data_IF_315989284691
#
_entry.id   IF_315989284691
#
_cell.length_a   1.000
_cell.length_b   1.000
_cell.length_c   1.000
_cell.angle_alpha   90.00
_cell.angle_beta   90.00
_cell.angle_gamma   90.00
#
_symmetry.space_group_name_H-M   'P 1'
#
loop_
_entity.id
_entity.type
_entity.pdbx_description
1 polymer ?
#
# COMPACT_ATOMS: atom_id res chain seq x y z
N UNK A 1 -2.73 -14.86 1.30
CA UNK A 1 -2.22 -16.49 0.73
C UNK A 1 -3.11 -16.34 -0.71
N UNK A 2 -4.49 -16.63 -0.95
CA UNK A 2 -4.99 -16.58 -2.30
C UNK A 2 -5.17 -14.90 -3.22
N UNK A 3 -4.48 -14.30 -3.40
CA UNK A 3 -4.66 -13.37 -4.31
C UNK A 3 -4.23 -14.40 -5.41
N UNK A 4 -4.59 -13.89 -6.86
CA UNK A 4 -4.89 -14.37 -7.94
C UNK A 4 -3.13 -14.03 -8.50
N UNK A 5 -2.45 -14.88 -8.72
CA UNK A 5 -1.36 -15.00 -9.83
C UNK A 5 -1.55 -14.34 -11.29
N UNK A 6 -1.00 -13.35 -11.53
CA UNK A 6 -0.97 -12.94 -12.94
C UNK A 6 0.68 -12.34 -13.01
N UNK A 7 0.48 -12.08 -14.68
CA UNK A 7 1.45 -11.38 -15.54
C UNK A 7 1.91 -10.19 -14.79
N UNK A 8 1.56 -9.46 -14.23
CA UNK A 8 2.00 -8.27 -13.27
C UNK A 8 2.28 -8.38 -11.78
N UNK A 9 2.61 -9.27 -11.23
CA UNK A 9 2.92 -9.57 -9.95
C UNK A 9 4.28 -9.14 -9.26
N UNK A 10 3.81 -8.43 -8.37
CA UNK A 10 5.46 -8.15 -7.45
C UNK A 10 5.81 -8.64 -6.80
N UNK A 11 7.39 -9.22 -6.95
CA UNK A 11 7.97 -9.80 -5.94
C UNK A 11 8.62 -9.01 -5.05
N UNK A 12 8.39 -8.72 -3.79
CA UNK A 12 9.11 -7.66 -2.69
C UNK A 12 9.88 -9.07 -2.09
N UNK A 13 11.04 -9.02 -1.79
CA UNK A 13 12.28 -9.65 -1.56
C UNK A 13 12.88 -8.92 -0.47
N UNK A 14 13.49 -9.36 0.34
CA UNK A 14 14.69 -9.17 1.46
C UNK A 14 15.78 -9.89 1.59
N UNK A 15 17.15 -9.16 1.40
CA UNK A 15 18.16 -9.60 1.92
C UNK A 15 18.67 -9.24 3.07
N UNK A 16 19.10 -10.25 4.23
CA UNK A 16 19.84 -9.81 4.72
C UNK A 16 21.07 -9.96 4.71
N UNK A 17 21.97 -9.09 5.11
CA UNK A 17 23.50 -8.75 4.75
C UNK A 17 24.16 -8.13 5.78
N UNK A 18 25.52 -8.70 5.68
CA UNK A 18 26.49 -8.81 6.70
C UNK A 18 27.45 -7.28 6.24
N UNK A 19 27.42 -7.06 5.03
CA UNK A 19 27.72 -5.31 4.47
C UNK A 19 26.85 -4.94 3.37
N UNK A 20 25.60 -4.24 3.92
CA UNK A 20 24.76 -3.48 2.98
C UNK A 20 25.63 -2.25 2.19
N UNK A 21 26.40 -1.55 2.84
CA UNK A 21 27.01 -0.52 2.23
C UNK A 21 28.10 -0.87 1.26
N UNK A 22 28.43 -1.89 0.89
CA UNK A 22 29.49 -2.24 -0.30
C UNK A 22 28.30 -2.81 -1.53
N UNK A 23 27.09 -3.42 -1.10
CA UNK A 23 26.28 -3.60 -1.78
C UNK A 23 25.75 -2.61 -2.73
N UNK A 24 25.40 -1.72 -1.72
CA UNK A 24 24.88 -0.22 -1.78
C UNK A 24 26.19 0.43 -3.18
N UNK A 25 27.65 0.35 -2.91
CA UNK A 25 28.15 1.68 -3.62
C UNK A 25 28.71 0.72 -5.27
N UNK A 26 28.52 -0.63 -4.96
CA UNK A 26 28.88 -1.24 -6.19
C UNK A 26 27.32 -2.63 -6.52
N UNK A 27 26.27 -1.29 -6.87
CA UNK A 27 25.04 -2.37 -7.36
C UNK A 27 24.98 -3.22 -8.59
N UNK A 28 26.59 -3.39 -9.28
CA UNK A 28 25.94 -4.20 -10.36
C UNK A 28 25.95 -5.97 -9.86
N UNK A 29 25.74 -5.98 -9.13
CA UNK A 29 25.37 -7.44 -8.84
C UNK A 29 23.67 -7.48 -9.13
N UNK A 30 22.82 -6.77 -8.73
CA UNK A 30 21.78 -6.65 -9.61
C UNK A 30 21.38 -6.98 -10.71
N UNK A 31 22.56 -6.74 -11.60
CA UNK A 31 22.10 -7.30 -12.88
C UNK A 31 21.28 -8.71 -12.87
N UNK A 32 22.19 -9.72 -12.47
CA UNK A 32 21.73 -11.10 -12.31
C UNK A 32 20.13 -11.27 -12.68
N UNK A 33 19.11 -10.26 -12.45
CA UNK A 33 17.74 -10.61 -12.53
C UNK A 33 17.53 -9.83 -13.69
N UNK A 34 17.84 -9.50 -14.44
CA UNK A 34 17.99 -9.40 -15.93
C UNK A 34 18.50 -7.66 -16.20
N UNK A 35 17.40 -7.67 -17.37
CA UNK A 35 17.64 -5.85 -18.25
C UNK A 35 16.46 -5.16 -17.39
N UNK A 36 16.45 -4.07 -17.10
CA UNK A 36 15.74 -3.07 -16.39
C UNK A 36 15.02 -2.20 -17.14
N UNK A 37 13.86 -1.96 -17.19
CA UNK A 37 13.65 -0.62 -18.12
C UNK A 37 13.44 0.60 -17.50
N UNK A 38 13.01 0.20 -15.83
CA UNK A 38 13.39 2.01 -15.07
C UNK A 38 13.57 1.03 -13.57
N UNK A 39 14.93 1.50 -12.86
CA UNK A 39 14.88 1.26 -11.52
C UNK A 39 14.70 2.92 -10.50
N UNK A 40 14.24 2.30 -9.34
CA UNK A 40 14.56 3.42 -8.10
C UNK A 40 15.16 3.00 -7.02
N UNK A 41 15.34 3.64 -6.16
CA UNK A 41 15.81 3.38 -5.19
C UNK A 41 15.87 4.74 -3.95
N UNK A 42 16.17 3.67 -3.01
CA UNK A 42 15.99 4.58 -1.61
C UNK A 42 16.57 6.23 -1.56
N UNK A 43 17.64 5.98 -2.71
CA UNK A 43 18.45 7.59 -2.73
C UNK A 43 17.76 8.50 -3.55
N UNK A 44 17.04 7.87 -4.63
CA UNK A 44 16.13 8.47 -5.46
C UNK A 44 14.90 8.83 -4.41
N UNK A 45 14.36 8.51 -3.66
CA UNK A 45 13.25 9.17 -2.86
C UNK A 45 13.86 10.58 -1.80
N UNK A 46 12.36 11.55 -2.13
CA UNK A 46 13.07 12.76 -1.80
C UNK A 46 12.89 12.95 -0.43
N UNK A 47 12.39 12.07 0.46
CA UNK A 47 12.29 12.04 2.12
C UNK A 47 13.60 11.06 2.31
N UNK A 48 14.56 10.78 1.86
CA UNK A 48 15.58 10.10 2.04
C UNK A 48 16.73 10.12 1.92
N UNK A 49 17.60 10.70 3.06
CA UNK A 49 19.07 10.93 2.90
C UNK A 49 19.59 9.93 3.57
N UNK A 50 21.29 9.90 2.83
CA UNK A 50 22.30 8.97 3.85
C UNK A 50 22.54 9.88 4.90
N UNK A 51 22.66 8.79 5.69
CA UNK A 51 23.27 7.58 5.61
C UNK A 51 22.37 6.07 5.90
N UNK A 52 22.04 4.98 5.20
CA UNK A 52 20.99 4.55 4.55
C UNK A 52 21.71 3.16 5.84
N UNK A 53 21.22 3.15 7.31
CA UNK A 53 22.15 2.37 8.06
C UNK A 53 20.80 1.13 8.16
N UNK A 54 19.61 1.21 8.37
CA UNK A 54 18.78 0.66 8.41
C UNK A 54 17.78 -0.44 7.44
N UNK A 55 17.85 0.32 6.37
CA UNK A 55 17.36 -0.44 4.70
C UNK A 55 17.82 -0.28 3.70
N UNK A 56 18.03 -0.55 2.82
CA UNK A 56 18.33 -0.17 1.28
C UNK A 56 17.44 -0.58 0.06
N UNK A 57 16.77 -0.27 -0.53
CA UNK A 57 16.10 -0.66 -1.62
C UNK A 57 16.54 -0.70 -2.66
N UNK A 58 16.07 -1.67 -3.76
CA UNK A 58 16.04 -1.31 -5.16
C UNK A 58 14.71 -1.87 -5.98
N UNK A 59 13.88 -1.01 -6.44
CA UNK A 59 12.47 -1.26 -7.10
C UNK A 59 12.89 -1.00 -8.84
N UNK A 60 12.47 -2.12 -9.06
CA UNK A 60 13.23 -3.04 -10.70
C UNK A 60 12.14 -3.48 -11.14
N UNK A 61 11.50 -3.10 -12.14
CA UNK A 61 10.63 -2.85 -13.47
C UNK A 61 11.91 -3.84 -14.54
N UNK A 62 11.55 -4.90 -14.21
CA UNK A 62 12.48 -5.73 -15.70
C UNK A 62 11.59 -5.05 -17.16
N UNK A 63 12.39 -5.66 -18.19
CA UNK A 63 12.26 -6.10 -19.57
C UNK A 63 11.69 -6.92 -20.22
N UNK A 64 11.16 -8.29 -19.51
CA UNK A 64 10.15 -9.22 -19.31
C UNK A 64 9.35 -9.48 -18.11
N UNK A 65 8.67 -7.81 -17.86
CA UNK A 65 7.41 -7.59 -17.42
C UNK A 65 7.41 -7.98 -16.19
N UNK A 66 8.28 -8.50 -15.25
CA UNK A 66 8.21 -8.28 -14.03
C UNK A 66 8.83 -7.43 -12.92
N UNK A 67 8.33 -7.65 -11.88
CA UNK A 67 9.40 -6.41 -10.87
C UNK A 67 9.39 -6.67 -9.88
N UNK A 68 10.68 -5.90 -9.70
CA UNK A 68 10.97 -7.13 -8.79
C UNK A 68 11.83 -5.31 -7.32
N UNK A 69 11.07 -5.59 -5.85
CA UNK A 69 11.37 -5.00 -5.12
C UNK A 69 11.89 -5.17 -4.31
N UNK A 70 13.42 -5.13 -3.96
CA UNK A 70 14.50 -6.12 -3.31
C UNK A 70 15.09 -4.72 -2.02
N UNK A 71 14.55 -5.32 -0.79
CA UNK A 71 15.09 -4.49 -0.01
C UNK A 71 16.55 -5.05 0.89
N UNK A 72 17.54 -4.33 0.93
CA UNK A 72 18.35 -4.77 1.61
C UNK A 72 18.72 -4.48 3.17
N UNK A 73 18.47 -5.08 4.15
CA UNK A 73 18.57 -5.06 5.71
C UNK A 73 19.84 -5.43 6.11
N UNK A 74 20.77 -5.01 7.63
CA UNK A 74 21.77 -5.41 7.68
C UNK A 74 21.19 -6.84 8.50
N UNK A 75 22.08 -7.52 8.73
CA UNK A 75 21.54 -8.76 9.33
C UNK A 75 21.20 -9.41 10.85
N UNK A 76 21.47 -8.15 11.95
CA UNK A 76 21.18 -8.02 12.57
C UNK A 76 19.91 -7.63 13.05
N UNK A 77 19.20 -7.81 11.96
CA UNK A 77 17.54 -6.74 12.04
C UNK A 77 16.95 -7.95 11.21
N UNK A 78 17.55 -8.70 10.57
CA UNK A 78 17.36 -10.51 9.49
C UNK A 78 15.85 -10.93 10.83
N UNK A 79 16.00 -11.02 11.89
CA UNK A 79 14.66 -11.53 12.45
C UNK A 79 13.65 -10.74 12.81
N UNK A 80 13.96 -9.63 13.38
CA UNK A 80 13.01 -8.58 13.06
C UNK A 80 12.14 -8.36 12.17
N UNK A 81 13.02 -8.08 10.82
CA UNK A 81 11.86 -7.84 10.36
C UNK A 81 11.44 -9.61 9.24
N UNK A 82 11.54 -10.31 9.04
CA UNK A 82 10.58 -11.73 9.44
C UNK A 82 9.84 -11.41 9.80
N UNK A 83 9.78 -10.87 11.14
CA UNK A 83 8.54 -11.40 12.08
C UNK A 83 7.28 -10.39 11.81
N UNK A 84 8.16 -8.82 11.43
CA UNK A 84 7.29 -7.69 10.93
C UNK A 84 5.70 -7.91 10.05
N UNK A 85 6.10 -9.00 9.03
CA UNK A 85 4.72 -9.30 8.35
C UNK A 85 4.49 -10.46 8.45
N UNK A 86 3.24 -10.80 8.42
CA UNK A 86 2.35 -11.97 8.57
C UNK A 86 2.79 -12.61 7.29
N UNK A 87 2.76 -11.99 6.03
CA UNK A 87 2.73 -12.96 5.03
C UNK A 87 4.30 -13.09 4.80
N UNK A 88 5.20 -12.58 5.46
CA UNK A 88 6.51 -13.28 5.16
C UNK A 88 6.76 -14.54 5.28
N UNK A 89 7.77 -15.01 4.40
CA UNK A 89 8.11 -16.73 4.04
C UNK A 89 9.58 -16.28 3.80
N UNK A 90 10.10 -17.31 4.73
CA UNK A 90 11.77 -17.24 4.64
C UNK A 90 11.89 -18.25 3.61
N UNK A 91 12.94 -17.98 2.63
CA UNK A 91 13.17 -19.05 1.20
C UNK A 91 14.35 -19.39 1.21
N UNK A 92 15.45 -18.62 2.48
CA UNK A 92 16.70 -19.29 2.43
C UNK A 92 17.41 -19.07 3.78
N UNK A 93 17.67 -19.64 4.49
CA UNK A 93 18.42 -19.34 5.92
C UNK A 93 19.79 -19.92 6.05
N UNK A 94 21.18 -19.61 5.42
CA UNK A 94 22.00 -20.24 5.45
C UNK A 94 22.92 -20.40 6.96
N UNK A 95 22.26 -19.45 7.96
CA UNK A 95 23.07 -19.47 8.98
C UNK A 95 22.41 -19.93 10.32
N UNK A 96 20.95 -19.94 9.91
CA UNK A 96 20.32 -20.99 10.87
C UNK A 96 20.03 -19.76 11.97
N UNK A 97 19.79 -18.50 11.38
CA UNK A 97 19.49 -17.30 12.98
C UNK A 97 18.18 -16.67 12.56
N UNK A 98 17.31 -17.31 11.52
CA UNK A 98 16.34 -16.92 11.90
C UNK A 98 15.17 -17.55 12.48
N UNK A 99 14.15 -17.19 13.41
CA UNK A 99 12.75 -17.49 13.94
C UNK A 99 12.28 -18.58 12.67
N UNK A 100 11.79 -19.58 13.66
CA UNK A 100 10.37 -20.34 12.90
C UNK A 100 9.64 -19.45 13.02
N UNK A 101 8.95 -19.28 11.74
CA UNK A 101 7.86 -18.58 11.22
C UNK A 101 6.12 -19.27 10.97
N UNK A 102 5.35 -18.66 11.72
CA UNK A 102 4.18 -19.10 11.56
C UNK A 102 3.72 -19.39 9.78
N UNK A 103 2.89 -20.16 9.37
CA UNK A 103 2.17 -20.27 7.84
C UNK A 103 2.29 -18.63 7.71
N UNK A 104 1.85 -18.41 6.33
CA UNK A 104 1.61 -17.04 6.14
C UNK A 104 0.06 -16.80 6.16
N UNK A 105 -0.19 -15.77 6.58
CA UNK A 105 -1.71 -15.28 6.83
C UNK A 105 -1.81 -13.39 6.48
N UNK A 106 -2.56 -13.25 6.17
CA UNK A 106 -2.96 -11.36 6.07
C UNK A 106 -4.17 -11.01 6.84
N UNK A 107 -3.75 -11.94 8.05
CA UNK A 107 -4.03 -11.14 9.68
C UNK A 107 -3.82 -9.48 10.15
N UNK A 108 -3.14 -9.54 9.39
CA UNK A 108 -2.13 -8.09 9.77
C UNK A 108 -2.79 -7.17 8.71
N UNK A 109 -3.33 -7.73 7.67
CA UNK A 109 -3.66 -6.44 6.69
C UNK A 109 -5.08 -6.01 7.14
N UNK A 110 -5.89 -7.34 8.03
CA UNK A 110 -7.46 -7.00 8.34
C UNK A 110 -7.76 -5.85 8.70
N UNK A 111 -8.88 -5.21 7.88
CA UNK A 111 -9.56 -3.96 8.68
C UNK A 111 -10.11 -4.15 9.89
N UNK A 112 -9.47 -3.14 10.77
CA UNK A 112 -9.55 -3.13 12.30
C UNK A 112 -11.05 -2.31 12.03
N UNK A 113 -11.77 -3.39 13.21
CA UNK A 113 -13.17 -2.59 13.89
C UNK A 113 -12.58 -1.22 14.62
N UNK A 114 -13.51 -0.14 14.19
CA UNK A 114 -13.17 0.86 14.81
C UNK A 114 -13.68 1.21 16.22
N UNK A 115 -13.63 2.52 17.07
CA UNK A 115 -13.75 3.19 17.97
C UNK A 115 -14.93 3.74 17.89
N UNK A 116 -15.85 3.72 18.90
CA UNK A 116 -16.43 4.96 18.51
C UNK A 116 -15.77 6.24 18.18
N UNK A 117 -15.37 6.97 18.67
CA UNK A 117 -14.30 8.16 18.71
C UNK A 117 -13.87 8.22 16.93
N UNK A 118 -13.44 6.79 16.59
CA UNK A 118 -12.81 7.14 15.17
C UNK A 118 -13.72 6.96 14.44
N UNK A 119 -15.15 6.44 14.24
CA UNK A 119 -16.16 6.26 13.43
C UNK A 119 -16.88 7.83 13.68
N UNK A 120 -17.12 8.29 14.62
CA UNK A 120 -17.45 9.61 14.75
C UNK A 120 -17.02 10.72 14.13
N UNK A 121 -15.31 10.33 14.21
CA UNK A 121 -14.76 11.40 14.05
C UNK A 121 -14.75 11.81 12.35
N UNK A 122 -14.38 10.15 11.52
CA UNK A 122 -14.19 9.43 10.14
C UNK A 122 -15.79 10.39 9.33
N UNK A 123 -17.19 10.03 10.74
CA UNK A 123 -18.03 10.66 9.66
C UNK A 123 -18.19 12.44 9.60
N UNK A 124 -17.75 12.93 10.72
CA UNK A 124 -17.93 14.10 10.99
C UNK A 124 -16.48 15.00 9.75
N UNK A 125 -15.24 14.20 9.73
CA UNK A 125 -14.69 15.18 8.90
C UNK A 125 -14.60 14.94 7.16
N UNK A 126 -15.54 13.93 6.84
CA UNK A 126 -16.06 13.51 6.02
C UNK A 126 -17.45 14.54 5.38
N UNK A 127 -18.64 15.01 6.43
CA UNK A 127 -19.40 15.60 6.52
C UNK A 127 -18.90 17.22 6.15
N UNK A 128 -17.84 17.52 7.15
CA UNK A 128 -16.94 18.78 7.43
C UNK A 128 -16.29 19.29 5.98
N UNK A 129 -15.56 18.11 5.90
CA UNK A 129 -14.96 18.71 4.68
C UNK A 129 -16.00 18.59 3.06
N UNK A 130 -16.46 18.18 2.93
CA UNK A 130 -17.44 18.40 1.99
C UNK A 130 -17.93 19.51 1.30
N UNK A 131 -17.83 20.20 2.60
CA UNK A 131 -18.59 21.56 2.41
C UNK A 131 -16.99 22.56 1.84
N UNK A 132 -15.99 22.18 1.50
CA UNK A 132 -14.94 22.86 1.12
C UNK A 132 -14.76 22.82 -0.20
N UNK A 133 -15.14 21.23 -0.70
CA UNK A 133 -15.47 20.64 -2.00
C UNK A 133 -16.79 21.75 -2.87
N UNK A 134 -17.81 21.86 -2.17
CA UNK A 134 -18.99 22.29 -2.57
C UNK A 134 -18.48 24.29 -2.48
N UNK A 135 -17.45 24.69 -1.89
CA UNK A 135 -17.21 25.71 -2.12
C UNK A 135 -16.55 26.28 -3.59
N UNK A 136 -15.54 25.13 -3.34
CA UNK A 136 -14.45 24.92 -4.38
C UNK A 136 -15.19 25.12 -6.37
N UNK A 137 -16.32 24.30 -5.87
CA UNK A 137 -17.06 24.30 -7.18
C UNK A 137 -17.93 25.75 -7.47
N UNK A 138 -18.59 25.77 -6.33
CA UNK A 138 -18.90 27.55 -6.53
C UNK A 138 -18.01 28.35 -7.36
N UNK A 139 -16.47 28.30 -6.73
CA UNK A 139 -16.00 29.53 -6.66
C UNK A 139 -14.65 28.97 -7.97
N UNK A 140 -15.12 27.74 -8.94
CA UNK A 140 -14.63 27.56 -10.06
C UNK A 140 -13.50 27.14 -9.99
N UNK A 141 -13.04 26.46 -8.76
CA UNK A 141 -11.57 25.88 -8.13
C UNK A 141 -11.32 24.93 -8.12
N UNK A 142 -11.13 24.16 -9.39
CA UNK A 142 -11.25 22.77 -10.19
C UNK A 142 -10.41 21.89 -9.20
N UNK A 143 -8.70 22.53 -9.40
CA UNK A 143 -7.73 21.63 -8.65
C UNK A 143 -7.96 21.53 -6.97
N UNK A 144 -8.41 22.66 -6.63
CA UNK A 144 -8.75 22.77 -5.14
C UNK A 144 -9.95 21.95 -4.96
N UNK A 145 -10.86 21.97 -5.49
CA UNK A 145 -12.10 21.06 -5.14
C UNK A 145 -11.93 19.50 -5.37
N UNK A 146 -11.36 19.49 -6.37
CA UNK A 146 -10.71 17.89 -6.70
C UNK A 146 -9.42 17.44 -5.72
N UNK A 147 -8.46 18.51 -5.41
CA UNK A 147 -7.82 18.11 -4.24
C UNK A 147 -8.70 17.68 -2.69
N UNK A 148 -9.43 18.57 -2.39
CA UNK A 148 -10.52 18.65 -1.45
C UNK A 148 -11.21 16.68 -1.29
N UNK A 149 -11.59 16.99 -2.38
CA UNK A 149 -12.53 15.18 -2.77
C UNK A 149 -11.58 14.10 -2.69
N UNK A 150 -10.57 14.07 -3.25
CA UNK A 150 -9.34 13.01 -3.39
C UNK A 150 -8.59 12.96 -2.39
N UNK A 151 -8.26 13.77 -1.57
CA UNK A 151 -7.35 13.38 -0.45
C UNK A 151 -7.90 13.85 1.05
N UNK A 152 -8.91 14.09 1.25
CA UNK A 152 -8.93 14.39 2.31
C UNK A 152 -10.34 13.56 2.29
N UNK A 153 -11.87 13.80 1.63
CA UNK A 153 -13.53 13.34 1.98
C UNK A 153 -13.30 11.98 1.46
N UNK A 154 -12.81 11.74 0.15
CA UNK A 154 -12.47 9.92 -0.55
C UNK A 154 -11.86 8.86 0.80
N UNK A 155 -10.70 9.71 1.85
CA UNK A 155 -10.05 8.66 2.35
C UNK A 155 -11.14 8.02 3.49
N UNK A 156 -11.82 9.26 4.03
CA UNK A 156 -13.07 8.64 4.89
C UNK A 156 -14.06 8.11 4.69
N UNK A 157 -14.70 7.93 3.29
CA UNK A 157 -15.88 7.40 2.61
C UNK A 157 -14.94 5.89 2.17
N UNK A 158 -14.29 5.41 1.98
CA UNK A 158 -12.77 4.31 1.93
C UNK A 158 -13.36 3.78 3.18
N UNK A 159 -12.39 4.54 4.23
CA UNK A 159 -12.89 3.65 5.80
C UNK A 159 -13.71 3.05 5.90
N UNK A 160 -15.18 4.29 5.77
CA UNK A 160 -16.51 3.71 6.04
C UNK A 160 -16.95 2.59 5.45
N UNK A 161 -16.69 1.99 4.22
CA UNK A 161 -16.62 1.24 3.12
C UNK A 161 -16.24 -0.02 3.92
N UNK A 162 -14.80 0.10 4.20
CA UNK A 162 -14.03 -0.70 5.04
C UNK A 162 -14.55 -1.12 5.84
N UNK A 163 -14.96 -0.24 6.68
CA UNK A 163 -15.68 -0.66 7.98
C UNK A 163 -16.99 -1.76 8.18
N UNK A 164 -17.60 -1.36 6.84
CA UNK A 164 -18.64 -2.16 7.01
C UNK A 164 -18.72 -3.37 6.09
N UNK A 165 -18.48 -3.49 5.50
CA UNK A 165 -17.24 -5.25 5.03
C UNK A 165 -16.50 -5.45 6.14
N UNK A 166 -15.87 -4.55 6.92
CA UNK A 166 -15.18 -5.54 7.99
C UNK A 166 -16.45 -6.36 9.15
N UNK A 167 -17.44 -5.24 9.16
CA UNK A 167 -18.29 -5.31 9.99
C UNK A 167 -19.22 -7.04 8.94
N UNK A 168 -19.45 -7.26 8.02
CA UNK A 168 -20.20 -8.11 7.34
C UNK A 168 -19.61 -9.48 7.17
N UNK A 169 -18.55 -9.59 7.34
CA UNK A 169 -16.97 -9.79 7.30
C UNK A 169 -16.44 -10.55 8.64
N UNK A 170 -16.76 -10.29 10.14
CA UNK A 170 -15.96 -10.29 11.63
C UNK A 170 -14.81 -9.76 11.33
N UNK A 171 -14.61 -8.69 11.02
CA UNK A 171 -13.72 -8.13 11.00
C UNK A 171 -12.01 -9.03 10.47
N UNK A 172 -12.21 -9.98 9.80
CA UNK A 172 -11.67 -11.17 8.98
C UNK A 172 -11.46 -11.11 7.41
N UNK A 173 -11.32 -9.89 6.90
CA UNK A 173 -11.14 -9.14 5.78
C UNK A 173 -10.18 -8.26 5.68
N UNK A 174 -9.09 -8.36 4.19
CA UNK A 174 -8.58 -7.51 3.61
C UNK A 174 -8.86 -6.62 2.48
N UNK A 175 -9.22 -5.49 2.91
CA UNK A 175 -10.05 -4.76 1.47
C UNK A 175 -8.21 -4.60 0.42
N UNK A 176 -7.39 -4.56 0.92
CA UNK A 176 -6.33 -4.07 -0.28
C UNK A 176 -5.90 -2.84 0.02
N UNK A 177 -4.66 -2.58 -0.42
CA UNK A 177 -4.21 -1.35 -0.57
C UNK A 177 -5.10 -0.22 -0.77
N UNK A 178 -5.53 0.66 -0.33
CA UNK A 178 -6.59 1.90 -1.14
C UNK A 178 -7.61 0.99 -1.44
N UNK A 179 -8.31 0.10 -0.92
CA UNK A 179 -9.11 -0.53 -0.86
C UNK A 179 -9.83 -1.45 -2.61
N UNK A 180 -8.00 -1.80 -2.83
CA UNK A 180 -8.14 -2.17 -4.21
C UNK A 180 -9.30 -3.95 -4.67
N UNK A 181 -9.80 -4.02 -3.14
CA UNK A 181 -10.66 -5.38 -3.06
C UNK A 181 -11.92 -5.44 -2.59
N UNK A 182 -12.35 -3.56 -2.60
CA UNK A 182 -13.61 -3.52 -2.39
C UNK A 182 -14.63 -4.25 -3.01
N UNK A 183 -14.53 -4.14 -4.15
CA UNK A 183 -15.79 -4.60 -5.26
C UNK A 183 -15.73 -6.33 -5.09
N UNK A 184 -14.76 -6.86 -4.69
CA UNK A 184 -15.37 -8.39 -4.38
C UNK A 184 -16.23 -8.22 -3.40
N UNK A 185 -16.62 -7.69 -2.36
CA UNK A 185 -16.95 -7.51 -0.98
C UNK A 185 -18.75 -6.62 -0.89
N UNK A 186 -18.57 -5.68 -2.15
CA UNK A 186 -20.06 -4.98 -1.91
C UNK A 186 -20.91 -5.95 -2.94
N UNK A 187 -22.36 -5.67 -2.55
CA UNK A 187 -23.55 -6.11 -3.45
C UNK A 187 -23.33 -4.93 -4.27
N UNK A 188 -23.88 -5.83 -5.48
CA UNK A 188 -23.66 -4.99 -7.23
C UNK A 188 -24.22 -3.23 -6.92
N UNK A 189 -25.74 -2.93 -6.44
CA UNK A 189 -26.53 -1.59 -6.32
C UNK A 189 -24.92 -0.97 -5.22
N UNK A 190 -24.58 -1.09 -4.34
CA UNK A 190 -23.62 -0.70 -3.41
C UNK A 190 -22.37 -0.45 -4.16
N UNK A 191 -21.79 -1.58 -5.38
CA UNK A 191 -20.72 -0.88 -5.86
C UNK A 191 -20.57 0.32 -6.66
N UNK A 192 -22.01 0.25 -7.61
CA UNK A 192 -22.55 0.87 -8.41
C UNK A 192 -22.52 2.55 -7.73
N UNK A 193 -22.95 2.73 -6.39
CA UNK A 193 -22.88 3.70 -5.95
C UNK A 193 -21.40 4.51 -5.53
N UNK A 194 -21.00 3.61 -4.71
CA UNK A 194 -19.03 3.67 -4.56
C UNK A 194 -18.64 4.09 -6.05
N UNK A 195 -18.37 3.28 -7.20
CA UNK A 195 -17.83 3.56 -8.48
C UNK A 195 -18.46 5.38 -8.63
N UNK A 196 -19.30 5.13 -8.93
CA UNK A 196 -20.13 6.65 -9.49
C UNK A 196 -19.90 7.67 -8.12
N UNK A 197 -19.10 7.69 -7.49
CA UNK A 197 -18.81 8.52 -6.26
C UNK A 197 -16.79 9.16 -6.67
N UNK A 198 -16.62 8.21 -7.52
CA UNK A 198 -15.57 8.54 -8.40
C UNK A 198 -15.78 9.48 -9.67
N UNK A 199 -15.77 11.36 -9.31
CA UNK A 199 -16.01 12.16 -10.37
C UNK A 199 -15.00 12.23 -11.21
N UNK A 200 -15.42 12.72 -12.26
CA UNK A 200 -14.84 12.92 -13.34
C UNK A 200 -14.20 14.06 -13.53
N UNK A 201 -13.14 15.22 -13.88
CA UNK A 201 -12.77 16.44 -14.04
C UNK A 201 -13.19 17.44 -14.55
N UNK A 202 -14.75 17.49 -14.20
CA UNK A 202 -15.88 18.80 -14.35
C UNK A 202 -16.49 18.69 -13.06
N UNK A 203 -17.24 19.73 -13.12
CA UNK A 203 -17.79 20.37 -11.66
C UNK A 203 -19.01 19.57 -11.30
N UNK A 204 -20.01 19.38 -12.81
CA UNK A 204 -21.25 18.51 -12.67
C UNK A 204 -20.90 17.06 -12.36
N UNK A 205 -19.92 16.83 -12.27
CA UNK A 205 -19.48 15.03 -12.06
C UNK A 205 -19.13 14.93 -10.68
N UNK A 206 -18.30 16.75 -10.05
CA UNK A 206 -18.68 16.45 -8.49
C UNK A 206 -19.78 16.89 -8.03
N UNK A 207 -21.13 17.03 -8.35
CA UNK A 207 -22.11 17.65 -8.04
C UNK A 207 -23.07 16.29 -7.25
N UNK A 208 -22.73 15.24 -8.18
CA UNK A 208 -23.45 14.20 -8.21
C UNK A 208 -22.62 13.94 -7.02
#
# INVERSE_FOLDING_TARGET
PNAPRDQYQDFDIVYAVTDMQSMIDEPGWIDIFGERVIMQTRADQLDSDPPYEDWFNFMMQLLDGNRIDLTLVPLELAAEVAQSDSLCRVLLDKDGILPELPPPSDENYWVKKPTEREYLCTCNEFLWVSTYVAKGIWRREMAYANGMLSECVRPMLIKMVEWKIGLDNHFRVDTGKLGKYIERYLYSDQWQLFAASFAGGNYEDMMK
#
